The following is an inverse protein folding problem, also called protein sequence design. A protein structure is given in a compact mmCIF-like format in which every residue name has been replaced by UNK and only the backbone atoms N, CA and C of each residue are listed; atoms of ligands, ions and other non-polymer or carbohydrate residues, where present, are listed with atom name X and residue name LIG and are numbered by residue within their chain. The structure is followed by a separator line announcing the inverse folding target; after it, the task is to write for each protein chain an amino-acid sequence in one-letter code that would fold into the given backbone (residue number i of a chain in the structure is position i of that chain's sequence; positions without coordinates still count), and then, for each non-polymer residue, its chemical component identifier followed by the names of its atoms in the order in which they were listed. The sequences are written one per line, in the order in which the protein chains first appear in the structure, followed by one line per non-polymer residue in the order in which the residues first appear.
data_IF_802891846646
#
_entry.id   IF_802891846646
#
_cell.length_a   1.000
_cell.length_b   1.000
_cell.length_c   1.000
_cell.angle_alpha   90.00
_cell.angle_beta   90.00
_cell.angle_gamma   90.00
#
_symmetry.space_group_name_H-M   'P 1'
#
loop_
_entity.id
_entity.type
_entity.pdbx_description
1 polymer ?
#
# COMPACT_ATOMS: atom_id res chain seq x y z
N UNK A 1 14.26 -6.92 -28.25
CA UNK A 1 13.47 -7.98 -27.61
C UNK A 1 13.84 -7.16 -26.53
N UNK A 2 13.04 -6.56 -26.03
CA UNK A 2 13.23 -5.52 -24.93
C UNK A 2 12.59 -6.11 -23.43
N UNK A 3 13.98 -5.77 -22.75
CA UNK A 3 13.34 -6.63 -21.50
C UNK A 3 12.77 -5.44 -20.93
N UNK A 4 11.70 -5.25 -20.66
CA UNK A 4 11.34 -4.51 -19.54
C UNK A 4 10.98 -4.33 -18.19
N UNK A 5 12.18 -4.06 -17.67
CA UNK A 5 12.76 -4.60 -15.91
C UNK A 5 11.30 -3.64 -15.53
N UNK A 6 10.65 -4.58 -14.94
CA UNK A 6 9.73 -4.39 -13.48
C UNK A 6 10.77 -3.52 -12.64
N UNK A 7 10.14 -2.11 -12.76
CA UNK A 7 10.26 -1.00 -11.78
C UNK A 7 10.24 -2.00 -10.13
N UNK A 8 10.54 -2.90 -9.74
CA UNK A 8 10.93 -3.52 -8.18
C UNK A 8 11.15 -1.93 -7.39
N UNK A 9 10.59 -1.82 -6.77
CA UNK A 9 10.94 -0.92 -5.81
C UNK A 9 11.10 -1.61 -4.09
N UNK A 10 12.22 -2.16 -4.44
CA UNK A 10 12.34 -3.68 -3.69
C UNK A 10 13.09 -3.15 -2.12
N UNK A 11 13.90 -1.93 -2.36
CA UNK A 11 14.68 -1.39 -1.32
C UNK A 11 14.63 0.18 -0.83
N UNK A 12 13.25 0.40 -0.11
CA UNK A 12 13.37 1.54 0.67
C UNK A 12 13.47 0.82 2.06
N UNK A 13 13.96 1.59 2.87
CA UNK A 13 14.18 1.02 4.36
C UNK A 13 12.43 0.60 4.81
N UNK A 14 11.91 -0.27 5.15
CA UNK A 14 10.25 -0.49 5.40
C UNK A 14 10.55 0.57 6.94
N UNK A 15 9.05 1.76 6.92
CA UNK A 15 9.10 2.61 7.67
C UNK A 15 8.07 1.51 9.18
N UNK A 16 8.71 2.28 9.90
CA UNK A 16 8.14 0.97 11.00
C UNK A 16 6.72 0.72 10.99
N UNK A 17 6.56 -0.89 11.09
CA UNK A 17 4.90 -0.91 10.45
C UNK A 17 3.77 -0.41 11.78
N UNK A 18 5.00 -0.01 12.97
CA UNK A 18 3.45 0.33 14.04
C UNK A 18 3.65 2.41 13.97
N UNK A 19 4.15 2.58 13.37
CA UNK A 19 4.08 3.96 12.39
C UNK A 19 3.63 4.30 11.05
N UNK A 20 3.74 3.72 10.05
CA UNK A 20 2.91 3.70 9.03
C UNK A 20 1.86 2.23 8.56
N UNK A 21 1.04 2.34 8.36
CA UNK A 21 0.59 1.37 6.99
C UNK A 21 0.52 1.46 5.72
N UNK A 22 0.90 0.35 5.06
CA UNK A 22 0.69 0.10 3.64
C UNK A 22 -0.29 0.08 3.15
N UNK A 23 -1.29 0.89 2.01
CA UNK A 23 -2.23 0.73 1.29
C UNK A 23 -1.55 0.61 -0.17
N UNK A 24 -1.99 -0.62 -0.91
CA UNK A 24 -1.90 -1.36 -1.96
C UNK A 24 -2.40 -1.30 -3.53
N UNK A 25 -2.13 -1.03 -4.56
CA UNK A 25 -2.90 -1.05 -5.59
C UNK A 25 -2.16 -2.08 -6.49
N UNK A 26 -2.95 -2.51 -7.37
CA UNK A 26 -2.38 -3.21 -8.63
C UNK A 26 -3.22 -2.75 -9.91
N UNK A 27 -2.47 -2.14 -10.76
CA UNK A 27 -3.00 -1.96 -11.96
C UNK A 27 -2.92 -2.72 -13.03
N UNK A 28 -3.40 -3.55 -14.00
CA UNK A 28 -3.75 -4.31 -15.42
C UNK A 28 -4.16 -3.66 -16.24
N UNK A 29 -3.40 -4.17 -17.64
CA UNK A 29 -4.37 -4.23 -18.26
C UNK A 29 -5.81 -4.39 -18.91
N UNK A 30 -6.35 -4.94 -18.13
CA UNK A 30 -7.33 -5.04 -17.86
C UNK A 30 -8.49 -4.37 -17.37
N UNK A 31 -7.52 -3.36 -15.98
CA UNK A 31 -8.54 -2.77 -15.71
C UNK A 31 -9.02 -1.42 -16.89
N UNK A 32 -10.65 -0.91 -15.92
CA UNK A 32 -11.19 -0.77 -16.90
C UNK A 32 -10.93 0.97 -16.51
N UNK A 33 -10.02 0.74 -15.42
CA UNK A 33 -9.88 2.74 -14.51
C UNK A 33 -8.27 3.23 -14.94
N UNK A 34 -8.12 4.38 -15.20
CA UNK A 34 -6.66 4.68 -15.63
C UNK A 34 -6.26 6.35 -14.74
N UNK A 35 -5.17 6.62 -14.93
CA UNK A 35 -4.68 7.76 -14.32
C UNK A 35 -4.85 7.98 -12.40
N UNK A 36 -5.69 8.66 -12.61
CA UNK A 36 -6.63 9.50 -11.20
C UNK A 36 -7.47 8.76 -10.90
N UNK A 37 -8.42 8.08 -11.84
CA UNK A 37 -9.18 7.49 -11.37
C UNK A 37 -9.19 6.02 -10.59
N UNK A 38 -8.15 5.70 -11.28
CA UNK A 38 -7.31 4.39 -10.68
C UNK A 38 -7.07 4.87 -9.44
N UNK A 39 -6.33 5.66 -8.92
CA UNK A 39 -6.30 6.42 -7.84
C UNK A 39 -7.19 6.53 -6.94
N UNK A 40 -8.04 6.94 -7.13
CA UNK A 40 -9.18 7.18 -6.36
C UNK A 40 -10.21 6.53 -6.14
N UNK A 41 -10.41 5.67 -6.98
CA UNK A 41 -11.17 4.62 -7.15
C UNK A 41 -10.84 2.91 -7.47
N UNK A 42 -9.63 2.87 -7.98
CA UNK A 42 -9.30 1.39 -8.02
C UNK A 42 -9.06 0.59 -6.86
N UNK A 43 -9.20 -0.40 -6.89
CA UNK A 43 -9.04 -1.54 -5.48
C UNK A 43 -7.64 -1.51 -4.87
N UNK A 44 -8.40 -1.40 -3.60
CA UNK A 44 -7.24 -0.92 -2.70
C UNK A 44 -6.89 -2.14 -1.68
N UNK A 45 -5.83 -2.71 -1.12
CA UNK A 45 -5.35 -3.97 -1.00
C UNK A 45 -4.38 -3.66 0.82
N UNK A 46 -4.61 -4.43 1.88
CA UNK A 46 -3.78 -4.65 3.11
C UNK A 46 -2.67 -5.16 2.75
N UNK A 47 -1.56 -5.65 3.24
CA UNK A 47 -0.33 -5.89 3.14
C UNK A 47 -0.54 -7.53 2.79
N UNK A 48 -1.53 -8.06 3.68
CA UNK A 48 -1.84 -9.83 3.09
C UNK A 48 -2.60 -10.18 1.88
N UNK A 49 -3.67 -9.02 1.69
CA UNK A 49 -4.41 -8.78 -0.14
C UNK A 49 -3.60 -8.81 -0.67
N UNK A 50 -2.62 -7.70 -0.61
CA UNK A 50 -1.42 -7.36 -2.22
C UNK A 50 -1.02 -8.88 -2.16
N UNK A 51 -0.12 -9.55 -1.09
CA UNK A 51 0.45 -10.72 -1.84
C UNK A 51 -0.36 -11.83 -2.05
N UNK A 52 -1.50 -11.74 -1.23
CA UNK A 52 -2.00 -12.69 -2.00
C UNK A 52 -2.70 -12.83 -3.63
N UNK A 53 -2.73 -11.20 -3.79
CA UNK A 53 -3.38 -11.00 -4.99
C UNK A 53 -2.37 -10.89 -6.44
N UNK A 54 -0.79 -10.61 -6.10
CA UNK A 54 0.05 -10.47 -6.37
C UNK A 54 0.46 -11.68 -7.08
N UNK A 55 0.33 -13.00 -6.02
CA UNK A 55 0.74 -14.50 -6.30
C UNK A 55 -0.44 -14.88 -7.56
N UNK A 56 -1.61 -14.57 -6.95
CA UNK A 56 -2.93 -15.38 -8.48
C UNK A 56 -2.58 -14.44 -9.43
N UNK A 57 -2.33 -13.45 -9.46
CA UNK A 57 -1.75 -12.46 -10.76
C UNK A 57 -0.61 -12.87 -11.64
N UNK A 58 0.43 -13.80 -10.42
CA UNK A 58 1.60 -14.40 -11.40
C UNK A 58 0.66 -15.07 -11.45
N UNK A 59 0.39 -16.62 -11.39
CA UNK A 59 0.12 -17.86 -11.42
C UNK A 59 -0.99 -17.51 -12.87
N UNK A 60 -1.47 -16.29 -12.88
CA UNK A 60 -2.47 -16.56 -13.97
C UNK A 60 -1.63 -15.52 -15.11
N UNK A 61 -0.29 -15.34 -15.04
CA UNK A 61 0.50 -14.62 -16.00
C UNK A 61 0.49 -13.40 -16.63
N UNK A 62 -0.51 -12.56 -15.68
CA UNK A 62 -1.21 -11.67 -15.49
C UNK A 62 0.27 -10.23 -14.87
N UNK A 63 0.89 -9.57 -15.64
CA UNK A 63 1.84 -8.45 -15.78
C UNK A 63 0.93 -7.47 -15.02
N UNK A 64 1.53 -6.20 -14.39
CA UNK A 64 0.64 -5.12 -13.91
C UNK A 64 1.73 -4.13 -13.24
N UNK A 65 1.06 -2.81 -12.90
CA UNK A 65 1.74 -1.75 -12.27
C UNK A 65 1.64 -1.91 -10.45
N UNK A 66 2.72 -2.12 -9.99
CA UNK A 66 2.13 -1.99 -8.30
C UNK A 66 2.62 -0.78 -8.06
N UNK A 67 1.65 -0.08 -6.94
CA UNK A 67 1.84 0.97 -6.16
C UNK A 67 1.48 0.89 -4.56
N UNK A 68 2.38 1.90 -3.37
CA UNK A 68 2.10 1.56 -2.37
C UNK A 68 1.83 3.40 -2.05
N UNK A 69 1.10 3.03 -0.60
CA UNK A 69 0.62 4.41 -0.11
C UNK A 69 1.24 4.33 1.18
N UNK A 70 1.58 5.11 2.04
CA UNK A 70 1.98 5.15 3.38
C UNK A 70 0.85 5.97 4.08
N UNK A 71 0.19 5.19 4.85
CA UNK A 71 -0.95 6.14 5.75
C UNK A 71 -0.27 6.16 7.32
N UNK A 72 0.11 7.27 7.61
CA UNK A 72 0.38 7.45 9.45
C UNK A 72 -0.29 6.52 9.91
N UNK A 73 -0.39 6.09 10.90
CA UNK A 73 -1.10 5.28 12.06
C UNK A 73 -1.09 5.78 13.05
N UNK A 74 -3.10 5.91 13.70
CA UNK A 74 -3.35 6.84 15.01
C UNK A 74 -2.44 6.23 16.08
N UNK A 75 -2.34 6.77 17.61
CA UNK A 75 -2.36 5.99 18.40
C UNK A 75 -1.46 6.68 19.67
N UNK A 76 -1.58 6.83 20.82
CA UNK A 76 -0.41 7.53 21.97
C UNK A 76 1.46 7.18 21.56
N UNK A 77 2.04 8.01 21.64
CA UNK A 77 3.29 7.73 21.38
C UNK A 77 3.74 8.08 20.05
N UNK A 78 3.25 8.35 19.19
CA UNK A 78 3.66 8.17 17.71
C UNK A 78 4.25 9.35 17.43
N UNK A 79 5.48 9.58 16.61
CA UNK A 79 6.09 10.72 16.31
C UNK A 79 5.77 11.80 15.77
N UNK A 80 4.19 11.37 15.48
CA UNK A 80 3.39 12.69 14.82
C UNK A 80 3.06 13.85 15.38
N UNK A 81 3.50 15.00 15.49
CA UNK A 81 2.94 16.32 15.60
C UNK A 81 1.58 16.77 14.94
N UNK A 82 0.21 16.11 15.52
CA UNK A 82 -0.92 16.28 15.01
C UNK A 82 -0.98 17.37 14.91
N UNK A 83 -0.91 18.63 15.25
CA UNK A 83 -0.93 20.00 14.91
C UNK A 83 -0.27 20.62 13.96
N UNK A 84 0.77 20.08 13.25
CA UNK A 84 1.39 20.51 12.43
C UNK A 84 0.89 20.17 10.70
N UNK A 85 0.90 21.56 9.59
CA UNK A 85 0.14 21.94 8.94
C UNK A 85 0.22 20.25 7.94
N UNK A 86 1.09 19.65 7.68
CA UNK A 86 2.09 18.53 6.58
C UNK A 86 -0.13 17.35 6.95
N UNK A 87 -0.12 17.60 8.53
CA UNK A 87 -1.57 16.13 8.63
C UNK A 87 -2.65 17.04 7.90
N UNK A 88 -2.67 18.02 7.83
CA UNK A 88 -4.25 18.57 8.08
C UNK A 88 -5.30 17.68 6.98
N UNK A 89 -5.06 17.29 5.52
CA UNK A 89 -5.25 16.65 5.12
C UNK A 89 -5.03 15.27 4.85
N UNK A 90 -4.07 14.80 5.47
CA UNK A 90 -3.58 13.75 5.64
C UNK A 90 -4.64 12.36 5.79
N UNK A 91 -5.01 11.49 5.23
CA UNK A 91 -5.25 10.19 5.77
C UNK A 91 -4.85 9.53 6.71
N UNK A 92 -5.61 9.17 7.53
CA UNK A 92 -4.91 8.39 9.23
C UNK A 92 -5.40 6.77 8.79
N UNK A 93 -4.36 5.64 9.02
CA UNK A 93 -4.75 4.27 9.38
C UNK A 93 -5.03 4.45 10.88
N UNK A 94 -5.71 3.17 11.50
CA UNK A 94 -6.11 2.89 12.30
C UNK A 94 -4.60 2.66 13.26
N UNK A 95 -4.09 2.41 15.38
CA UNK A 95 -3.77 2.48 15.36
C UNK A 95 -2.88 0.37 15.38
N UNK A 96 -1.79 0.47 15.56
CA UNK A 96 -1.52 -0.86 15.54
C UNK A 96 -2.56 -1.74 16.20
N UNK A 97 -2.81 -1.85 16.99
CA UNK A 97 -3.43 -3.18 17.97
C UNK A 97 -5.04 -2.89 17.56
N UNK A 98 -5.50 -1.38 17.31
CA UNK A 98 -6.98 -1.84 16.72
C UNK A 98 -7.05 -1.91 15.24
N UNK A 99 -5.93 -2.08 14.26
CA UNK A 99 -6.10 -2.46 13.10
C UNK A 99 -6.29 -4.04 12.50
N UNK A 100 -7.68 -4.25 12.09
CA UNK A 100 -8.65 -5.84 12.23
C UNK A 100 -7.29 -6.65 10.76
N UNK A 101 -6.55 -5.85 10.05
CA UNK A 101 -6.04 -6.49 9.19
C UNK A 101 -5.07 -7.59 9.21
N UNK A 102 -4.84 -8.96 8.69
CA UNK A 102 -3.73 -10.01 8.95
C UNK A 102 -2.74 -9.52 8.87
N UNK A 103 -1.69 -9.65 9.71
CA UNK A 103 -0.42 -9.82 9.40
C UNK A 103 0.59 -10.49 8.76
N UNK A 104 0.66 -9.82 7.74
CA UNK A 104 2.09 -10.61 7.10
C UNK A 104 3.72 -9.90 6.83
N UNK A 105 4.35 -10.61 7.48
CA UNK A 105 5.87 -10.40 7.78
C UNK A 105 5.92 -9.21 8.82
N UNK A 106 5.17 -9.19 9.84
CA UNK A 106 5.65 -7.64 10.59
C UNK A 106 4.86 -6.48 10.06
N UNK A 107 3.80 -6.59 9.25
CA UNK A 107 2.57 -5.27 8.73
C UNK A 107 1.64 -6.05 8.48
N UNK A 108 0.95 -4.96 9.21
CA UNK A 108 -0.83 -5.22 8.23
C UNK A 108 -0.99 -4.26 7.80
#
# INVERSE_FOLDING_TARGET
MERDRVCVLRNLPASDPRWYKYVWQIWTPDSPLESAEFFEHGPRYCTAQFHETEKRLSEAGVSGFIYNRQLPRRGLGKPFDLTHPRWANREWAPAWEDDPDPEWNGHK
#
